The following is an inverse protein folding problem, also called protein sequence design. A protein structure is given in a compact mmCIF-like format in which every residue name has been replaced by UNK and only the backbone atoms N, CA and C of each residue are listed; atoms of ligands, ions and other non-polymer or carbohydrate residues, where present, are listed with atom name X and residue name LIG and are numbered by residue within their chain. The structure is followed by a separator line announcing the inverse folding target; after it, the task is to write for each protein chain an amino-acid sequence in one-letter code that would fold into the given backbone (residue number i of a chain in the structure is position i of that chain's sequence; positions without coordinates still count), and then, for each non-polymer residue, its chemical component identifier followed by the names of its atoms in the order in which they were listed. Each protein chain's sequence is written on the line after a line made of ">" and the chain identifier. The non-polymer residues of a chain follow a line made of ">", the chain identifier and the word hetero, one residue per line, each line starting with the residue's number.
data_IF_351554735393
#
_entry.id   IF_351554735393
#
_cell.length_a   1.000
_cell.length_b   1.000
_cell.length_c   1.000
_cell.angle_alpha   90.00
_cell.angle_beta   90.00
_cell.angle_gamma   90.00
#
_symmetry.space_group_name_H-M   'P 1'
#
loop_
_entity.id
_entity.type
_entity.pdbx_description
1 polymer ?
#
# COMPACT_ATOMS: atom_id res chain seq x y z
N UNK A 1 15.81 -7.51 -12.65
CA UNK A 1 14.64 -7.36 -11.30
C UNK A 1 14.98 -7.87 -10.15
N UNK A 2 14.62 -6.21 -9.06
CA UNK A 2 15.11 -6.78 -7.65
C UNK A 2 14.16 -7.44 -6.92
N UNK A 3 15.14 -8.55 -5.84
CA UNK A 3 14.18 -9.59 -5.82
C UNK A 3 14.18 -8.81 -3.99
N UNK A 4 12.98 -8.76 -3.40
CA UNK A 4 13.10 -8.36 -1.55
C UNK A 4 13.99 -8.85 -0.99
N UNK A 5 15.13 -9.09 -0.08
CA UNK A 5 15.48 -9.45 0.55
C UNK A 5 15.16 -9.24 2.19
N UNK A 6 15.60 -9.93 2.80
CA UNK A 6 14.77 -9.67 4.51
C UNK A 6 15.37 -8.59 4.94
N UNK A 7 16.35 -8.44 4.89
CA UNK A 7 16.94 -6.77 5.11
C UNK A 7 16.05 -5.63 4.76
N UNK A 8 16.12 -5.48 3.71
CA UNK A 8 15.09 -4.72 2.88
C UNK A 8 13.81 -5.06 3.36
N UNK A 9 12.92 -5.73 3.27
CA UNK A 9 11.98 -5.83 4.42
C UNK A 9 11.63 -5.39 5.55
N UNK A 10 12.54 -5.34 6.81
CA UNK A 10 13.43 -4.88 7.40
C UNK A 10 13.00 -3.49 7.80
N UNK A 11 14.05 -2.81 6.62
CA UNK A 11 14.16 -1.51 6.48
C UNK A 11 12.81 -0.70 6.07
N UNK A 12 11.99 -1.54 4.80
CA UNK A 12 10.66 -1.22 4.54
C UNK A 12 9.83 -0.98 5.70
N UNK A 13 9.25 -1.92 6.87
CA UNK A 13 8.82 -2.39 7.74
C UNK A 13 8.90 -0.98 8.74
N UNK A 14 10.21 -1.14 9.20
CA UNK A 14 10.57 0.43 9.26
C UNK A 14 10.13 2.10 8.64
N UNK A 15 10.48 2.34 7.68
CA UNK A 15 10.16 3.02 6.74
C UNK A 15 8.49 3.81 6.87
N UNK A 16 7.87 2.69 6.47
CA UNK A 16 6.51 2.52 6.37
C UNK A 16 5.56 2.65 8.27
N UNK A 17 6.17 2.53 9.25
CA UNK A 17 5.71 3.05 10.22
C UNK A 17 6.44 4.57 10.98
N UNK A 18 7.60 4.70 10.03
CA UNK A 18 8.19 6.26 10.88
C UNK A 18 8.29 7.05 10.00
N UNK A 19 7.89 7.03 8.54
CA UNK A 19 7.37 8.48 7.42
C UNK A 19 6.51 8.98 8.05
N UNK A 20 6.35 10.20 7.73
CA UNK A 20 5.57 11.29 7.99
C UNK A 20 4.23 10.76 6.85
N UNK A 21 3.17 11.22 7.17
CA UNK A 21 1.91 10.20 6.62
C UNK A 21 1.54 11.18 5.34
N UNK A 22 2.17 12.48 5.16
CA UNK A 22 2.07 13.25 4.10
C UNK A 22 2.77 12.84 3.06
N UNK A 23 4.24 11.93 3.10
CA UNK A 23 4.92 11.41 2.43
C UNK A 23 5.01 10.20 2.37
N UNK A 24 4.03 9.29 2.80
CA UNK A 24 3.52 8.17 2.60
C UNK A 24 2.38 8.68 1.72
N UNK A 25 1.66 9.44 1.73
CA UNK A 25 0.21 10.00 0.90
C UNK A 25 0.94 10.03 -0.64
N UNK A 26 1.96 11.09 -0.32
CA UNK A 26 2.84 11.50 -1.44
C UNK A 26 3.07 10.60 -2.21
N UNK A 27 3.81 9.43 -2.17
CA UNK A 27 4.41 7.94 -2.49
C UNK A 27 3.11 7.23 -3.60
N UNK A 28 2.33 7.43 -2.67
CA UNK A 28 0.99 6.41 -3.19
C UNK A 28 0.59 7.51 -4.28
N UNK A 29 0.26 8.54 -4.57
CA UNK A 29 -0.40 9.42 -5.36
C UNK A 29 0.37 9.54 -6.55
N UNK A 30 1.89 9.15 -6.18
CA UNK A 30 2.78 9.33 -7.41
C UNK A 30 2.50 7.73 -8.02
N UNK A 31 2.54 6.95 -7.43
CA UNK A 31 2.55 5.73 -8.06
C UNK A 31 1.06 5.28 -8.76
N UNK A 32 -0.06 5.03 -7.50
CA UNK A 32 -1.18 4.44 -8.19
C UNK A 32 -2.04 6.19 -8.51
N UNK A 33 -2.08 7.13 -8.45
CA UNK A 33 -2.82 7.96 -8.63
C UNK A 33 -3.74 8.54 -7.72
N UNK A 34 -4.20 9.49 -7.21
CA UNK A 34 -5.24 9.85 -6.18
C UNK A 34 -6.38 8.96 -6.20
N UNK A 35 -7.06 9.13 -7.36
CA UNK A 35 -8.28 7.83 -7.45
C UNK A 35 -8.34 6.55 -6.88
N UNK A 36 -7.07 5.85 -7.20
CA UNK A 36 -6.79 4.76 -6.83
C UNK A 36 -6.47 4.74 -5.25
N UNK A 37 -5.52 5.63 -4.88
CA UNK A 37 -5.59 6.05 -3.48
C UNK A 37 -6.51 6.24 -2.21
N UNK A 38 -7.67 6.82 -2.80
CA UNK A 38 -8.62 7.14 -1.89
C UNK A 38 -9.30 6.05 -2.12
N UNK A 39 -9.52 5.17 -3.37
CA UNK A 39 -10.30 4.06 -3.05
C UNK A 39 -9.88 2.61 -2.20
N UNK A 40 -8.20 2.65 -2.04
CA UNK A 40 -7.88 1.76 -1.01
C UNK A 40 -7.81 2.58 0.59
N UNK A 41 -8.39 3.68 0.89
CA UNK A 41 -8.01 4.41 2.13
C UNK A 41 -9.49 4.69 2.45
N UNK A 42 -10.79 4.47 1.78
CA UNK A 42 -11.67 4.43 1.80
C UNK A 42 -12.70 5.90 1.55
N UNK A 43 -11.99 6.84 0.68
CA UNK A 43 -12.22 8.11 1.56
C UNK A 43 -12.78 8.05 -0.21
N UNK A 44 -14.47 8.88 0.22
CA UNK A 44 -15.23 9.45 -0.95
C UNK A 44 -14.32 10.38 -2.42
N UNK A 45 -13.67 11.43 -1.44
CA UNK A 45 -12.87 12.54 -2.57
C UNK A 45 -11.37 12.36 -2.50
N UNK A 46 -11.14 11.69 -3.85
CA UNK A 46 -10.06 11.31 -4.37
C UNK A 46 -8.69 12.79 -3.67
N UNK A 47 -9.55 14.53 -3.75
CA UNK A 47 -8.74 15.74 -3.94
C UNK A 47 -7.90 15.62 -2.23
N UNK A 48 -8.78 14.58 -1.50
CA UNK A 48 -8.27 15.00 0.08
C UNK A 48 -6.78 14.11 0.08
N UNK A 49 -6.63 12.89 -1.12
CA UNK A 49 -5.20 12.30 -0.98
C UNK A 49 -4.42 13.36 -1.39
N UNK A 50 -4.34 14.39 -1.96
CA UNK A 50 -3.32 15.38 -2.91
C UNK A 50 -3.53 16.59 -1.69
N UNK A 51 -4.34 16.59 -0.74
CA UNK A 51 -4.39 17.84 0.45
C UNK A 51 -3.35 16.62 1.62
N UNK A 52 -3.67 15.36 1.62
CA UNK A 52 -2.66 14.91 2.62
C UNK A 52 -0.92 14.92 2.14
N UNK A 53 -1.00 15.08 0.56
CA UNK A 53 0.18 14.12 0.31
C UNK A 53 1.13 16.27 0.12
N UNK A 54 0.70 16.89 0.85
CA UNK A 54 1.52 18.26 0.83
C UNK A 54 2.02 18.46 2.28
N UNK A 55 3.29 19.11 1.83
CA UNK A 55 3.96 19.40 3.11
C UNK A 55 3.47 19.70 4.80
N UNK A 56 2.19 21.26 3.94
CA UNK A 56 1.30 22.24 4.88
C UNK A 56 -0.14 20.97 4.89
N UNK A 57 -0.11 19.79 4.16
CA UNK A 57 -1.48 19.36 4.67
C UNK A 57 -2.20 19.26 5.75
N UNK A 58 -3.65 18.82 6.23
CA UNK A 58 -4.04 18.13 6.89
C UNK A 58 -3.50 16.95 7.54
N UNK A 59 -3.89 16.86 8.25
CA UNK A 59 -2.94 15.04 9.42
C UNK A 59 -4.80 13.86 8.96
N UNK A 60 -4.48 13.68 8.45
CA UNK A 60 -5.74 11.93 8.02
C UNK A 60 -6.22 11.89 9.28
N UNK A 61 -7.40 10.86 9.39
CA UNK A 61 -8.15 10.15 10.58
C UNK A 61 -6.77 8.86 10.44
N UNK A 62 -6.80 8.23 12.08
CA UNK A 62 -5.90 7.09 12.18
C UNK A 62 -6.40 6.24 11.50
N UNK A 63 -7.47 5.69 10.43
CA UNK A 63 -8.09 4.88 10.33
C UNK A 63 -7.80 5.08 9.02
N UNK A 64 -7.48 6.10 8.34
CA UNK A 64 -7.07 6.53 7.14
C UNK A 64 -5.77 6.35 6.73
N UNK A 65 -4.89 7.14 7.94
CA UNK A 65 -2.94 6.65 8.02
C UNK A 65 -2.87 5.56 8.05
N UNK A 66 -3.66 4.82 8.73
CA UNK A 66 -3.25 3.44 8.85
C UNK A 66 -3.31 2.39 7.50
N UNK A 67 -4.34 2.85 6.90
CA UNK A 67 -4.23 2.20 5.58
C UNK A 67 -3.82 2.39 4.32
N UNK A 68 -3.15 3.99 4.81
CA UNK A 68 -2.28 4.61 3.60
C UNK A 68 -0.99 4.03 3.89
N UNK A 69 -0.41 3.80 5.54
CA UNK A 69 1.20 3.07 5.29
C UNK A 69 0.65 1.67 5.17
N UNK A 70 -0.19 0.45 5.08
CA UNK A 70 -0.47 -0.53 4.67
C UNK A 70 -0.12 -0.55 3.55
N UNK A 71 -0.80 0.26 2.60
CA UNK A 71 -0.80 0.22 1.14
C UNK A 71 0.63 1.03 1.04
N UNK A 72 1.36 1.87 1.35
CA UNK A 72 2.79 1.86 1.27
C UNK A 72 3.86 0.60 0.63
N UNK A 73 3.63 -0.07 2.48
CA UNK A 73 4.40 -1.76 2.27
C UNK A 73 3.87 -2.38 1.17
N UNK A 74 2.84 -2.21 0.84
CA UNK A 74 2.17 -3.50 -0.39
C UNK A 74 3.07 -2.80 -1.97
N UNK A 75 2.65 -1.53 -2.14
CA UNK A 75 3.81 -1.00 -2.79
C UNK A 75 4.38 -0.80 -3.29
N UNK A 76 5.41 -0.67 -2.15
CA UNK A 76 7.13 -0.38 -2.08
C UNK A 76 7.58 -1.88 -2.39
N UNK A 77 7.12 -3.04 -1.97
CA UNK A 77 7.49 -3.82 -2.27
C UNK A 77 6.99 -4.31 -3.52
N UNK A 78 6.37 -4.60 -4.07
CA UNK A 78 5.48 -4.43 -5.67
C UNK A 78 6.32 -3.87 -6.77
N UNK A 79 6.50 -2.73 -6.10
CA UNK A 79 7.07 -1.86 -7.56
C UNK A 79 8.32 -1.91 -7.17
N UNK A 80 9.40 -1.80 -6.12
CA UNK A 80 10.66 -2.28 -6.00
C UNK A 80 11.07 -3.52 -6.83
N UNK A 81 10.63 -4.14 -6.56
CA UNK A 81 10.66 -5.75 -7.33
C UNK A 81 10.51 -5.77 -8.71
N UNK A 82 9.69 -5.40 -9.22
CA UNK A 82 8.78 -5.48 -10.09
C UNK A 82 8.94 -3.81 -10.86
N UNK A 83 7.62 -3.08 -11.07
CA UNK A 83 7.10 -1.90 -11.65
C UNK A 83 6.12 -1.36 -10.78
N UNK A 84 5.71 0.32 -10.72
CA UNK A 84 4.02 0.29 -10.73
C UNK A 84 3.10 -0.15 -11.42
N UNK A 85 3.36 -0.54 -12.43
CA UNK A 85 2.37 -1.05 -13.25
C UNK A 85 1.40 -2.61 -12.79
N UNK A 86 2.78 -3.03 -12.09
CA UNK A 86 2.47 -4.31 -11.25
C UNK A 86 1.85 -4.35 -10.04
N UNK A 87 1.96 -3.42 -9.50
CA UNK A 87 1.85 -2.85 -8.02
C UNK A 87 -0.18 -2.89 -8.92
N UNK A 88 -0.23 -1.90 -9.74
CA UNK A 88 -1.46 -1.30 -9.93
C UNK A 88 -1.96 -2.87 -9.93
N UNK A 89 -2.15 -3.87 -10.81
CA UNK A 89 -2.35 -4.91 -11.45
C UNK A 89 -2.59 -6.18 -10.56
N UNK A 90 -1.67 -6.09 -9.62
CA UNK A 90 -1.99 -6.97 -8.41
C UNK A 90 -3.05 -6.37 -7.46
N UNK A 91 -3.29 -5.04 -6.86
CA UNK A 91 -3.91 -4.63 -6.40
C UNK A 91 -5.40 -4.75 -6.74
N UNK A 92 -6.00 -4.72 -8.19
CA UNK A 92 -7.04 -4.64 -8.38
C UNK A 92 -7.06 -6.56 -8.74
N UNK A 93 -6.21 -7.45 -9.00
CA UNK A 93 -6.76 -9.10 -9.34
C UNK A 93 -7.23 -9.52 -8.50
N UNK A 94 -8.19 -10.81 -8.62
CA UNK A 94 -8.04 -11.74 -7.97
C UNK A 94 -6.76 -12.29 -6.90
N UNK A 95 -7.32 -12.70 -5.77
CA UNK A 95 -5.82 -13.48 -5.35
C UNK A 95 -6.31 -14.41 -4.33
N UNK A 96 -5.79 -15.67 -4.52
CA UNK A 96 -6.37 -17.14 -4.45
C UNK A 96 -5.59 -17.16 -2.61
N UNK A 97 -4.56 -16.65 -2.53
CA UNK A 97 -4.21 -16.35 -1.01
C UNK A 97 -5.51 -15.40 -0.43
N UNK A 98 -5.93 -14.76 -0.69
CA UNK A 98 -7.42 -13.90 0.05
C UNK A 98 -8.68 -13.89 -0.23
N UNK A 99 -8.76 -16.08 -0.39
CA UNK A 99 -10.25 -15.88 -0.97
C UNK A 99 -10.63 -15.12 -1.88
N UNK A 100 -9.98 -15.06 -2.78
CA UNK A 100 -10.30 -14.73 -4.22
C UNK A 100 -11.06 -13.09 -4.52
N UNK A 101 -10.64 -12.53 -3.63
CA UNK A 101 -10.70 -11.30 -3.04
C UNK A 101 -9.94 -10.22 -3.90
N UNK A 102 -9.60 -9.21 -4.40
CA UNK A 102 -8.39 -8.24 -4.87
C UNK A 102 -7.81 -7.66 -3.66
N UNK A 103 -6.89 -7.64 -3.60
CA UNK A 103 -6.37 -6.90 -2.34
C UNK A 103 -6.09 -5.84 -1.93
N UNK A 104 -6.66 -4.97 -3.17
CA UNK A 104 -7.20 -3.39 -2.86
C UNK A 104 -8.58 -3.52 -1.92
N UNK A 105 -9.56 -4.49 -2.06
CA UNK A 105 -10.62 -4.53 -1.51
C UNK A 105 -10.61 -4.98 -0.08
N UNK A 106 -9.99 -5.63 0.04
CA UNK A 106 -9.07 -6.68 1.55
C UNK A 106 -8.48 -5.31 2.26
N UNK A 107 -7.71 -4.51 1.16
CA UNK A 107 -7.27 -3.13 2.41
C UNK A 107 -8.43 -2.12 2.68
N UNK A 108 -9.19 -1.66 1.77
CA UNK A 108 -10.30 -0.69 1.85
C UNK A 108 -11.05 -1.19 3.26
N UNK A 109 -11.59 -2.42 3.34
CA UNK A 109 -12.48 -3.00 4.27
C UNK A 109 -12.16 -3.46 5.42
N UNK A 110 -10.47 -3.53 5.22
CA UNK A 110 -10.17 -4.02 7.16
C UNK A 110 -10.87 -4.08 8.08
N UNK A 111 -11.20 -4.53 9.14
CA UNK A 111 -11.43 -3.94 10.26
C UNK A 111 -10.43 -4.95 11.46
N UNK A 112 -9.82 -5.82 11.11
CA UNK A 112 -9.25 -6.64 11.95
C UNK A 112 -7.74 -6.47 11.66
N UNK A 113 -6.43 -6.52 12.36
CA UNK A 113 -5.14 -6.76 11.63
C UNK A 113 -4.95 -7.71 10.75
N UNK A 114 -5.37 -9.01 11.03
CA UNK A 114 -5.34 -9.78 10.65
C UNK A 114 -5.39 -9.83 9.10
N UNK A 115 -6.35 -9.13 8.64
CA UNK A 115 -6.89 -8.84 7.56
C UNK A 115 -5.97 -8.41 6.62
N UNK A 116 -5.28 -7.12 7.16
CA UNK A 116 -4.51 -6.56 6.36
C UNK A 116 -3.13 -7.17 6.38
N UNK A 117 -2.68 -7.77 7.49
CA UNK A 117 -1.69 -8.78 7.42
C UNK A 117 -1.74 -9.92 6.90
N UNK A 118 -2.68 -10.00 6.34
CA UNK A 118 -2.93 -11.34 4.79
C UNK A 118 -1.96 -10.40 3.82
N UNK A 119 -2.94 -9.60 3.23
CA UNK A 119 -2.52 -9.04 2.38
C UNK A 119 -0.71 -8.44 2.23
N UNK A 120 -0.40 -7.96 3.40
CA UNK A 120 0.58 -8.03 3.33
C UNK A 120 1.80 -8.90 3.14
N UNK A 121 1.92 -10.20 3.65
CA UNK A 121 1.99 -11.21 3.70
C UNK A 121 2.13 -11.50 2.13
N UNK A 122 1.23 -11.73 1.52
CA UNK A 122 1.08 -12.17 0.06
C UNK A 122 1.75 -11.17 -0.96
N UNK A 123 2.01 -9.82 -0.69
CA UNK A 123 2.78 -8.76 -1.28
C UNK A 123 4.36 -9.18 -1.28
N UNK A 124 4.50 -9.44 0.06
CA UNK A 124 6.08 -9.87 0.30
C UNK A 124 6.57 -11.26 -0.69
N UNK A 125 5.56 -12.40 -0.96
CA UNK A 125 5.86 -13.44 -1.47
C UNK A 125 6.06 -13.19 -2.69
N UNK A 126 5.00 -12.85 -3.64
CA UNK A 126 5.42 -11.94 -4.62
C UNK A 126 6.71 -11.21 -4.60
N UNK A 127 6.96 -10.20 -4.10
CA UNK A 127 8.36 -9.61 -3.92
C UNK A 127 9.59 -10.30 -4.31
N UNK A 128 9.65 -11.40 -2.97
CA UNK A 128 10.54 -12.51 -2.75
C UNK A 128 11.03 -13.67 -3.70
N UNK A 129 9.62 -13.74 -4.78
CA UNK A 129 9.33 -15.20 -5.48
C UNK A 129 11.15 -14.83 -6.54
N UNK A 130 11.24 -16.37 -6.60
CA UNK A 130 12.54 -16.04 -7.20
C UNK A 130 12.22 -17.17 -8.29
N UNK A 131 12.83 -17.31 -9.65
CA UNK A 131 12.63 -18.52 -10.52
C UNK A 131 13.74 -19.58 -10.84
#
# INVERSE_FOLDING_TARGET
>A
MAVLTAPQSDLLDREASTLPVGEVAAYLQDKLGQRMTAFLTGLSDAKQIGRYARADGPEPRAAVAQRLRHGYKVVRMISDAYDAETAKAWLFGTNTRLDDEAPIEVLRTAEKPEQSTAVIRAARQLASFQE
#
